data_IF_520114838750
#
_entry.id   IF_520114838750
#
_cell.length_a   1.000
_cell.length_b   1.000
_cell.length_c   1.000
_cell.angle_alpha   90.00
_cell.angle_beta   90.00
_cell.angle_gamma   90.00
#
_symmetry.space_group_name_H-M   'P 1'
#
loop_
_entity.id
_entity.type
_entity.pdbx_description
1 polymer ?
#
# COMPACT_ATOMS: atom_id res chain seq x y z
N UNK A 1 -38.95 14.29 14.60
CA UNK A 1 -39.10 14.65 16.45
C UNK A 1 -40.45 14.02 16.14
N UNK A 2 -40.62 13.27 17.33
CA UNK A 2 -41.47 12.59 18.39
C UNK A 2 -41.78 11.20 18.92
N UNK A 3 -42.14 11.13 20.24
CA UNK A 3 -41.16 9.80 20.83
C UNK A 3 -41.80 8.70 20.94
N UNK A 4 -42.15 7.29 21.72
CA UNK A 4 -42.94 6.19 22.09
C UNK A 4 -41.33 6.14 23.75
N UNK A 5 -41.83 6.65 25.04
CA UNK A 5 -41.49 6.17 25.88
C UNK A 5 -42.14 4.66 26.66
N UNK A 6 -41.19 4.19 27.85
CA UNK A 6 -41.91 3.75 28.67
C UNK A 6 -42.25 2.09 28.61
N UNK A 7 -41.77 1.64 29.83
CA UNK A 7 -42.17 1.18 31.28
C UNK A 7 -40.46 -0.04 31.57
N UNK A 8 -40.43 0.32 32.90
CA UNK A 8 -39.89 -0.24 34.19
C UNK A 8 -39.73 -1.91 34.32
N UNK A 9 -38.75 -1.94 34.75
CA UNK A 9 -38.05 -2.19 36.08
C UNK A 9 -38.78 -3.38 37.22
N UNK A 10 -37.79 -4.06 37.51
CA UNK A 10 -38.53 -4.32 39.37
C UNK A 10 -37.02 -5.66 39.75
N UNK A 11 -36.28 -5.27 40.80
CA UNK A 11 -35.49 -6.41 41.33
C UNK A 11 -35.79 -7.19 42.03
N UNK A 12 -35.22 -8.36 42.29
CA UNK A 12 -35.31 -9.30 43.68
C UNK A 12 -34.08 -9.58 44.08
N UNK A 13 -33.68 -9.28 45.64
CA UNK A 13 -32.89 -10.12 46.62
C UNK A 13 -33.38 -11.04 46.77
N UNK A 14 -32.18 -12.18 47.43
CA UNK A 14 -32.70 -12.73 48.57
C UNK A 14 -31.94 -13.87 48.55
N UNK A 15 -31.57 -14.87 49.30
CA UNK A 15 -30.26 -15.05 50.74
C UNK A 15 -30.28 -16.02 51.25
N UNK A 16 -28.66 -16.14 51.46
CA UNK A 16 -27.81 -17.27 52.70
C UNK A 16 -28.53 -18.58 52.26
N UNK A 17 -27.46 -19.54 52.43
CA UNK A 17 -26.95 -20.12 53.90
C UNK A 17 -25.62 -20.95 53.38
N UNK A 18 -24.42 -21.36 54.20
CA UNK A 18 -23.74 -21.97 54.13
C UNK A 18 -23.45 -23.57 54.32
N UNK A 19 -22.73 -23.97 53.85
CA UNK A 19 -22.57 -25.53 54.45
C UNK A 19 -20.84 -25.45 54.65
N UNK A 20 -20.09 -25.58 55.74
CA UNK A 20 -19.53 -26.14 56.81
C UNK A 20 -18.96 -27.69 56.25
N UNK A 21 -17.95 -27.86 55.37
CA UNK A 21 -17.34 -29.49 55.03
C UNK A 21 -15.84 -29.18 55.10
N UNK A 22 -15.47 -29.79 56.22
CA UNK A 22 -14.34 -29.98 56.36
C UNK A 22 -13.43 -30.96 55.65
N UNK A 23 -11.56 -30.76 55.18
CA UNK A 23 -11.13 -31.73 54.30
C UNK A 23 -11.01 -32.17 53.04
N UNK A 24 -10.11 -31.50 52.22
CA UNK A 24 -9.31 -31.84 51.83
C UNK A 24 -8.10 -30.80 51.45
N UNK A 25 -6.96 -31.53 51.45
CA UNK A 25 -5.51 -30.76 50.96
C UNK A 25 -5.60 -29.99 49.73
N UNK A 26 -5.19 -28.50 50.44
CA UNK A 26 -4.81 -27.51 49.26
C UNK A 26 -2.92 -27.54 48.24
N UNK A 27 -2.73 -28.31 47.86
CA UNK A 27 -1.32 -28.55 46.88
C UNK A 27 -1.29 -26.79 46.62
N UNK A 28 -0.25 -26.20 47.32
CA UNK A 28 0.22 -24.90 47.40
C UNK A 28 1.54 -25.51 46.02
N UNK A 29 1.43 -24.77 45.28
CA UNK A 29 2.72 -25.63 44.16
C UNK A 29 1.66 -26.25 43.02
N UNK A 30 0.99 -25.75 42.25
CA UNK A 30 0.67 -26.57 40.78
C UNK A 30 1.95 -25.04 39.75
N UNK A 31 2.66 -25.46 39.58
CA UNK A 31 3.50 -24.89 38.25
C UNK A 31 2.47 -24.93 36.97
N UNK A 32 1.66 -23.63 36.36
CA UNK A 32 0.76 -24.16 35.49
C UNK A 32 1.84 -24.84 34.47
N UNK A 33 0.81 -26.24 34.21
CA UNK A 33 1.80 -27.08 33.33
C UNK A 33 1.26 -26.45 32.10
N UNK A 34 2.37 -26.30 31.44
CA UNK A 34 2.93 -25.53 30.14
C UNK A 34 2.82 -26.69 29.35
N UNK A 35 0.97 -26.65 29.04
CA UNK A 35 0.01 -27.95 28.20
C UNK A 35 1.17 -27.36 26.47
N UNK A 36 1.56 -28.41 26.06
CA UNK A 36 2.05 -28.37 24.99
C UNK A 36 1.56 -27.92 24.01
N UNK A 37 2.09 -26.20 22.59
CA UNK A 37 1.41 -25.73 21.82
C UNK A 37 0.84 -26.38 21.23
N UNK A 38 -0.68 -26.23 20.86
CA UNK A 38 -1.54 -27.36 20.22
C UNK A 38 -0.56 -26.76 18.70
N UNK A 39 -1.33 -27.65 17.75
CA UNK A 39 -0.96 -27.34 16.03
C UNK A 39 -1.68 -25.82 15.55
N UNK A 40 -1.43 -24.91 16.62
CA UNK A 40 -2.22 -23.55 15.94
C UNK A 40 -0.97 -22.32 16.35
N UNK A 41 -1.15 -21.10 15.80
CA UNK A 41 -0.28 -20.28 15.84
C UNK A 41 -0.19 -19.76 17.43
N UNK A 42 0.97 -19.39 17.93
CA UNK A 42 1.30 -18.64 19.09
C UNK A 42 0.78 -16.82 19.15
N UNK A 43 0.65 -16.25 20.05
CA UNK A 43 -0.09 -15.16 20.17
C UNK A 43 1.24 -13.86 19.25
N UNK A 44 2.52 -14.38 19.04
CA UNK A 44 3.16 -13.85 19.10
C UNK A 44 3.35 -14.08 17.27
N UNK A 45 3.00 -14.84 16.85
CA UNK A 45 2.70 -15.12 15.66
C UNK A 45 1.63 -14.46 14.83
N UNK A 46 0.60 -14.49 15.37
CA UNK A 46 -0.93 -14.03 14.88
C UNK A 46 -0.31 -12.71 15.18
N UNK A 47 0.37 -11.44 15.96
CA UNK A 47 0.13 -10.65 16.08
C UNK A 47 2.02 -9.83 15.15
N UNK A 48 2.64 -10.86 14.74
CA UNK A 48 3.15 -10.62 13.08
C UNK A 48 2.70 -10.80 12.02
N UNK A 49 1.54 -11.35 11.89
CA UNK A 49 0.73 -12.24 10.68
C UNK A 49 -0.08 -10.17 10.40
N UNK A 50 -0.40 -9.76 11.35
CA UNK A 50 -1.49 -8.62 11.98
C UNK A 50 -0.78 -7.61 11.68
N UNK A 51 0.57 -7.31 11.84
CA UNK A 51 1.27 -6.31 11.58
C UNK A 51 2.23 -6.37 10.04
N UNK A 52 2.25 -7.65 9.66
CA UNK A 52 2.51 -7.80 8.29
C UNK A 52 1.57 -6.94 7.10
N UNK A 53 0.37 -8.09 7.32
CA UNK A 53 -0.74 -7.23 6.74
C UNK A 53 -0.92 -6.01 7.21
N UNK A 54 -1.08 -5.25 8.29
CA UNK A 54 -1.11 -4.02 8.07
C UNK A 54 -0.27 -3.03 7.58
N UNK A 55 0.78 -3.56 7.28
CA UNK A 55 2.09 -2.67 6.69
C UNK A 55 2.03 -3.50 5.05
N UNK A 56 1.61 -4.06 4.62
CA UNK A 56 1.38 -4.55 3.30
C UNK A 56 0.35 -3.58 2.40
N UNK A 57 -0.95 -3.16 3.19
CA UNK A 57 -2.14 -2.46 3.32
C UNK A 57 -1.41 -0.94 2.97
N UNK A 58 -0.19 -0.82 4.39
CA UNK A 58 0.27 0.84 3.91
C UNK A 58 0.97 1.15 2.70
N UNK A 59 2.10 0.01 2.07
CA UNK A 59 2.81 -0.61 1.06
C UNK A 59 1.44 -0.01 -0.19
N UNK A 60 0.55 -1.08 -0.10
CA UNK A 60 -0.75 -0.90 -1.20
C UNK A 60 -1.40 0.42 -1.38
N UNK A 61 -1.58 1.18 -0.44
CA UNK A 61 -2.26 2.62 -0.29
C UNK A 61 -0.95 3.82 -0.92
N UNK A 62 0.54 3.03 -0.63
CA UNK A 62 1.28 4.36 -1.22
C UNK A 62 1.31 4.17 -2.76
N UNK A 63 1.88 2.85 -3.01
CA UNK A 63 1.53 2.71 -4.47
C UNK A 63 0.52 2.84 -5.75
N UNK A 64 -0.98 2.33 -4.91
CA UNK A 64 -2.59 2.76 -5.31
C UNK A 64 -2.35 4.25 -5.19
N UNK A 65 -1.54 5.28 -4.95
CA UNK A 65 -1.86 6.81 -5.26
C UNK A 65 -0.90 7.19 -6.44
N UNK A 66 -0.13 6.29 -7.07
CA UNK A 66 0.73 6.27 -8.01
C UNK A 66 -0.60 6.13 -9.21
N UNK A 67 -1.02 4.92 -9.05
CA UNK A 67 -2.10 4.32 -9.87
C UNK A 67 -3.19 5.44 -10.10
N UNK A 68 -3.79 6.36 -8.92
CA UNK A 68 -4.50 7.19 -9.20
C UNK A 68 -4.13 8.51 -9.58
N UNK A 69 -3.29 8.67 -9.43
CA UNK A 69 -2.25 10.04 -9.94
C UNK A 69 -2.01 10.26 -11.88
N UNK A 70 -1.65 8.66 -12.00
CA UNK A 70 -1.90 8.01 -13.49
C UNK A 70 -3.00 7.99 -14.29
N UNK A 71 -4.26 8.67 -13.68
CA UNK A 71 -5.40 8.17 -13.98
C UNK A 71 -6.63 9.73 -14.25
N UNK A 72 -5.18 10.61 -13.81
CA UNK A 72 -5.96 11.80 -13.69
C UNK A 72 -4.47 12.75 -14.79
N UNK A 73 -4.01 11.58 -15.70
CA UNK A 73 -2.79 12.21 -16.67
C UNK A 73 -4.15 13.36 -17.66
N UNK A 74 -3.43 14.46 -17.81
CA UNK A 74 -3.61 15.61 -19.07
C UNK A 74 -3.22 14.47 -20.70
N UNK A 75 -4.69 14.41 -21.73
CA UNK A 75 -3.63 13.71 -23.02
C UNK A 75 -2.98 15.12 -23.87
N UNK A 76 -1.99 14.34 -24.07
CA UNK A 76 -1.33 15.12 -25.64
C UNK A 76 -1.97 15.42 -26.24
N UNK A 77 -1.97 17.03 -26.78
CA UNK A 77 -2.76 17.91 -27.71
C UNK A 77 -1.66 18.03 -28.93
N UNK A 78 -1.86 17.05 -30.14
CA UNK A 78 -1.05 17.11 -31.34
C UNK A 78 -1.56 18.17 -32.23
N UNK A 79 -2.66 19.39 -31.59
CA UNK A 79 -2.79 20.17 -32.87
C UNK A 79 -1.80 20.92 -33.21
N UNK A 80 -0.60 21.27 -32.75
CA UNK A 80 0.65 21.65 -33.16
C UNK A 80 1.61 21.29 -32.22
N UNK A 81 2.76 21.44 -32.56
CA UNK A 81 4.04 21.48 -32.53
C UNK A 81 4.18 22.12 -30.93
N UNK A 82 4.14 23.47 -30.97
CA UNK A 82 4.19 23.84 -29.15
C UNK A 82 3.13 23.34 -28.27
N UNK A 83 1.59 23.32 -29.24
CA UNK A 83 0.72 22.67 -27.82
C UNK A 83 1.37 21.42 -27.51
N UNK A 84 1.43 20.24 -28.31
CA UNK A 84 1.57 18.59 -27.95
C UNK A 84 3.19 18.98 -27.25
N UNK A 85 4.11 19.53 -27.28
CA UNK A 85 5.41 20.14 -26.57
C UNK A 85 4.83 20.21 -25.11
N UNK A 86 4.34 21.63 -24.84
CA UNK A 86 3.75 21.66 -23.92
C UNK A 86 2.93 20.92 -22.81
N UNK A 87 1.93 20.24 -23.26
CA UNK A 87 1.37 18.95 -22.96
C UNK A 87 2.16 17.90 -22.43
N UNK A 88 3.08 17.48 -23.53
CA UNK A 88 3.92 16.27 -22.74
C UNK A 88 4.73 16.34 -21.73
N UNK A 89 5.13 18.20 -21.61
CA UNK A 89 6.00 18.26 -20.27
C UNK A 89 4.81 18.42 -19.24
N UNK A 90 3.84 18.92 -19.37
CA UNK A 90 2.53 18.83 -18.06
C UNK A 90 2.23 17.32 -17.65
N UNK A 91 2.50 16.39 -18.96
CA UNK A 91 1.87 14.79 -18.54
C UNK A 91 3.13 14.71 -17.85
N UNK A 92 4.57 14.80 -17.89
CA UNK A 92 5.57 14.21 -17.23
C UNK A 92 5.72 15.04 -15.65
N UNK A 93 5.21 16.03 -15.82
CA UNK A 93 5.13 17.07 -14.60
C UNK A 93 4.37 16.53 -13.28
N UNK A 94 3.38 15.59 -14.24
CA UNK A 94 1.98 14.78 -13.38
C UNK A 94 2.55 13.75 -13.10
N UNK A 95 3.05 13.14 -13.66
CA UNK A 95 3.85 12.04 -13.80
C UNK A 95 5.06 11.90 -12.42
N UNK A 96 5.63 12.79 -12.43
CA UNK A 96 6.48 13.31 -11.35
C UNK A 96 6.45 13.39 -9.95
N UNK A 97 5.26 14.24 -10.18
CA UNK A 97 4.55 14.56 -8.90
C UNK A 97 4.39 13.10 -8.41
N UNK A 98 3.36 12.48 -9.57
CA UNK A 98 2.97 11.38 -8.41
C UNK A 98 4.04 10.08 -7.85
N UNK A 99 5.12 10.64 -8.49
CA UNK A 99 6.76 8.93 -8.00
C UNK A 99 6.72 9.54 -7.24
N UNK A 100 6.57 11.19 -6.83
CA UNK A 100 7.44 11.75 -5.52
C UNK A 100 6.67 11.39 -4.59
N UNK A 101 5.40 11.43 -4.50
CA UNK A 101 4.40 11.02 -3.28
C UNK A 101 4.55 10.12 -3.23
N UNK A 102 4.21 8.88 -4.45
CA UNK A 102 4.41 8.00 -3.45
C UNK A 102 5.77 7.22 -3.28
N UNK A 103 6.66 7.76 -3.44
CA UNK A 103 8.12 7.55 -2.59
C UNK A 103 7.95 7.85 -1.29
N UNK A 104 7.69 8.90 -1.22
CA UNK A 104 7.47 9.85 0.20
C UNK A 104 6.39 8.63 1.03
N UNK A 105 5.37 8.52 0.32
CA UNK A 105 4.60 7.61 1.26
C UNK A 105 5.09 6.07 1.72
N UNK A 106 6.44 5.55 0.63
CA UNK A 106 6.88 4.76 0.60
C UNK A 106 7.71 4.69 2.18
N UNK A 107 8.69 6.14 2.22
CA UNK A 107 9.58 6.07 3.49
C UNK A 107 8.77 6.04 4.52
N UNK A 108 7.36 7.01 4.62
CA UNK A 108 6.52 7.14 6.08
C UNK A 108 6.30 6.14 6.18
N UNK A 109 6.64 5.02 5.73
CA UNK A 109 5.43 3.44 6.40
C UNK A 109 6.61 2.92 6.95
N UNK A 110 6.02 2.42 8.81
CA UNK A 110 6.60 1.97 9.36
C UNK A 110 7.88 0.68 9.17
N UNK A 111 8.96 0.39 10.10
CA UNK A 111 10.17 -0.60 9.62
C UNK A 111 8.86 -2.09 9.27
N UNK A 112 9.20 -2.76 8.23
CA UNK A 112 8.48 -3.61 7.87
C UNK A 112 9.00 -4.80 8.81
N UNK A 113 7.90 -5.33 9.38
CA UNK A 113 7.55 -6.69 10.59
C UNK A 113 8.54 -8.08 10.07
N UNK A 114 8.66 -8.30 8.80
CA UNK A 114 9.62 -8.82 8.40
C UNK A 114 10.71 -8.42 7.48
N UNK A 115 12.03 -8.97 8.03
CA UNK A 115 13.43 -8.15 6.73
C UNK A 115 12.92 -8.39 5.49
N UNK A 116 12.42 -9.38 4.83
CA UNK A 116 12.24 -8.78 3.36
C UNK A 116 11.54 -8.03 2.89
N UNK A 117 10.24 -7.22 3.72
CA UNK A 117 9.66 -6.50 3.14
C UNK A 117 10.12 -5.29 3.08
N UNK A 118 11.27 -4.52 4.21
CA UNK A 118 12.28 -3.78 3.81
C UNK A 118 12.81 -3.75 2.11
N UNK A 119 13.44 -4.33 1.60
CA UNK A 119 13.95 -5.28 0.45
C UNK A 119 13.46 -4.89 -0.31
N UNK A 120 11.92 -5.47 -0.42
CA UNK A 120 10.55 -5.26 -1.28
C UNK A 120 10.74 -3.56 -1.75
N UNK A 121 10.22 -2.89 -0.43
CA UNK A 121 10.44 -1.32 -0.11
C UNK A 121 11.39 -0.44 -1.10
N UNK A 122 12.34 -1.12 -0.47
CA UNK A 122 13.77 -0.11 -0.93
C UNK A 122 13.84 -0.63 -2.33
N UNK A 123 13.54 -1.53 -2.81
CA UNK A 123 13.94 -1.48 -4.52
C UNK A 123 12.79 -0.68 -5.11
N UNK A 124 11.56 -0.87 -4.89
CA UNK A 124 10.75 0.01 -5.41
C UNK A 124 11.24 1.35 -5.48
N UNK A 125 10.90 1.78 -3.94
CA UNK A 125 11.81 3.27 -4.04
C UNK A 125 12.92 3.47 -5.16
N UNK A 126 14.27 2.68 -5.40
CA UNK A 126 15.27 2.58 -6.52
C UNK A 126 14.44 2.96 -7.38
N UNK A 127 13.50 2.15 -8.11
CA UNK A 127 12.93 1.89 -9.34
C UNK A 127 11.98 2.96 -9.52
N UNK A 128 11.26 3.48 -8.64
CA UNK A 128 10.60 4.79 -8.95
C UNK A 128 11.23 6.12 -8.67
N UNK A 129 12.17 6.03 -8.18
CA UNK A 129 13.16 7.52 -8.55
C UNK A 129 14.06 7.22 -9.79
N UNK A 130 14.58 5.86 -10.37
CA UNK A 130 14.82 6.15 -11.51
C UNK A 130 14.28 6.71 -13.08
N UNK A 131 13.08 6.15 -12.96
CA UNK A 131 11.86 6.57 -13.45
C UNK A 131 11.81 8.32 -13.76
N UNK A 132 11.27 8.25 -12.65
CA UNK A 132 11.06 9.48 -11.87
C UNK A 132 12.12 10.53 -12.89
N UNK A 133 14.23 10.04 -12.36
CA UNK A 133 14.95 11.36 -13.00
C UNK A 133 15.08 11.53 -14.58
N UNK A 134 14.13 10.04 -15.19
CA UNK A 134 14.41 9.96 -16.48
C UNK A 134 13.40 10.74 -17.00
N UNK A 135 11.93 11.08 -16.62
CA UNK A 135 10.60 11.66 -16.63
C UNK A 135 11.46 13.25 -16.29
N UNK A 136 12.19 13.63 -15.34
CA UNK A 136 12.68 14.81 -15.35
C UNK A 136 13.34 15.41 -16.21
N UNK A 137 14.52 14.84 -16.76
CA UNK A 137 15.16 15.11 -17.78
C UNK A 137 14.70 15.09 -19.48
N UNK A 138 13.74 14.34 -19.25
CA UNK A 138 12.96 14.57 -20.66
C UNK A 138 11.85 16.39 -20.53
N UNK A 139 11.53 16.04 -19.55
CA UNK A 139 10.65 17.04 -19.54
C UNK A 139 11.87 18.77 -19.24
N UNK A 140 12.85 19.04 -18.66
CA UNK A 140 13.72 19.25 -19.25
C UNK A 140 14.24 19.78 -20.74
N UNK A 141 14.16 18.51 -21.62
CA UNK A 141 14.33 18.57 -22.81
C UNK A 141 13.27 19.44 -23.31
N UNK A 142 11.64 19.27 -22.98
CA UNK A 142 10.63 19.46 -23.64
C UNK A 142 10.58 21.12 -23.31
N UNK A 143 10.78 21.21 -22.21
CA UNK A 143 11.02 22.39 -21.61
C UNK A 143 11.83 23.65 -22.57
N UNK A 144 12.94 23.43 -22.72
CA UNK A 144 14.20 23.42 -23.54
C UNK A 144 14.15 23.85 -25.44
N UNK A 145 13.26 23.14 -26.01
CA UNK A 145 12.68 22.83 -27.28
C UNK A 145 11.81 23.46 -27.67
N UNK A 146 10.96 24.23 -26.83
CA UNK A 146 9.57 24.98 -27.11
C UNK A 146 9.48 26.06 -28.09
N UNK A 147 10.81 26.40 -28.26
CA UNK A 147 10.72 27.32 -29.27
C UNK A 147 11.45 26.82 -30.85
N UNK A 148 12.13 25.42 -30.88
CA UNK A 148 12.64 25.21 -31.75
C UNK A 148 11.85 24.07 -32.67
N UNK A 149 11.10 23.64 -33.59
CA UNK A 149 10.18 23.10 -34.03
C UNK A 149 10.75 21.47 -34.44
N UNK A 150 12.15 21.56 -34.94
CA UNK A 150 12.72 20.43 -35.24
C UNK A 150 12.78 19.51 -33.62
N UNK A 151 13.77 20.31 -33.01
CA UNK A 151 13.94 19.67 -31.45
C UNK A 151 12.95 19.89 -30.59
N UNK A 152 11.60 20.51 -31.04
CA UNK A 152 10.40 19.67 -30.58
C UNK A 152 9.70 18.81 -30.78
N UNK A 153 9.67 18.05 -32.04
CA UNK A 153 9.43 16.60 -32.67
C UNK A 153 9.90 15.74 -31.84
N UNK A 154 11.68 15.89 -32.20
CA UNK A 154 12.17 14.69 -31.05
C UNK A 154 12.00 15.03 -29.67
N UNK A 155 11.83 15.78 -29.25
CA UNK A 155 11.80 16.13 -27.54
C UNK A 155 10.52 14.90 -27.28
N UNK A 156 9.01 15.34 -28.40
CA UNK A 156 8.11 14.99 -27.74
C UNK A 156 8.08 12.87 -28.01
N UNK A 157 8.88 12.92 -28.78
CA UNK A 157 9.04 11.22 -29.35
C UNK A 157 9.94 10.55 -28.20
N UNK A 158 10.91 11.39 -27.18
CA UNK A 158 11.25 10.93 -26.15
C UNK A 158 10.32 10.87 -24.82
N UNK A 159 9.31 11.48 -25.33
CA UNK A 159 7.95 11.49 -23.84
C UNK A 159 7.88 10.19 -23.68
N UNK A 160 7.37 9.45 -24.90
CA UNK A 160 7.01 8.15 -24.66
C UNK A 160 7.43 7.43 -23.83
N UNK A 161 8.84 7.42 -23.44
CA UNK A 161 10.01 6.68 -22.89
C UNK A 161 9.98 6.11 -21.22
N UNK A 162 9.42 7.28 -20.14
CA UNK A 162 9.29 7.06 -18.96
C UNK A 162 7.59 6.79 -18.80
N UNK A 163 6.65 7.37 -19.86
CA UNK A 163 5.51 6.51 -19.64
C UNK A 163 5.66 5.19 -19.76
N UNK A 164 6.29 4.60 -21.51
CA UNK A 164 5.68 3.49 -21.44
C UNK A 164 6.46 2.18 -20.09
N UNK A 165 7.95 2.45 -19.35
CA UNK A 165 8.62 2.47 -18.23
C UNK A 165 7.26 2.03 -17.01
N UNK A 166 7.32 3.42 -16.36
CA UNK A 166 6.02 3.12 -15.93
C UNK A 166 4.89 2.55 -15.82
N UNK A 167 4.05 1.94 -17.24
CA UNK A 167 3.40 1.71 -17.62
C UNK A 167 3.50 0.25 -17.00
N UNK A 168 4.89 -0.60 -17.21
CA UNK A 168 5.06 -1.46 -16.99
C UNK A 168 5.49 -1.93 -15.67
N UNK A 169 5.88 -1.32 -14.99
CA UNK A 169 5.72 -1.68 -13.42
C UNK A 169 4.86 -2.39 -12.81
N UNK A 170 5.37 -3.41 -12.31
CA UNK A 170 4.91 -4.89 -11.39
C UNK A 170 4.87 -3.73 -9.88
N UNK A 171 3.93 -2.96 -9.39
CA UNK A 171 3.59 -2.56 -7.70
C UNK A 171 3.31 -3.39 -7.52
N UNK A 172 3.77 -4.92 -7.16
CA UNK A 172 3.66 -5.83 -5.96
C UNK A 172 4.66 -6.41 -6.15
N UNK A 173 5.63 -5.90 -7.22
CA UNK A 173 6.92 -6.85 -7.35
C UNK A 173 7.47 -7.29 -6.16
N UNK A 174 8.20 -8.89 -5.94
CA UNK A 174 8.41 -9.06 -4.65
C UNK A 174 7.64 -9.42 -3.69
N UNK A 175 6.58 -9.31 -3.57
CA UNK A 175 5.41 -9.76 -2.50
C UNK A 175 5.30 -11.30 -2.73
N UNK A 176 5.20 -12.13 -4.16
CA UNK A 176 5.21 -13.30 -4.50
C UNK A 176 6.44 -14.34 -3.78
N UNK A 177 7.56 -13.71 -3.91
CA UNK A 177 8.82 -14.58 -3.41
C UNK A 177 8.87 -14.33 -1.97
N UNK A 178 7.94 -14.12 -1.08
CA UNK A 178 7.99 -13.58 0.41
C UNK A 178 6.49 -14.30 1.07
N UNK A 179 6.85 -15.79 1.44
CA UNK A 179 5.47 -16.30 1.85
C UNK A 179 4.13 -15.36 2.74
N UNK A 180 5.26 -14.76 3.74
CA UNK A 180 4.66 -13.31 4.66
C UNK A 180 3.80 -12.53 3.93
N UNK A 181 4.90 -11.66 3.23
CA UNK A 181 4.37 -10.94 2.20
C UNK A 181 2.69 -11.64 1.13
N UNK A 182 3.20 -12.26 0.61
CA UNK A 182 2.02 -13.13 -0.49
C UNK A 182 0.55 -13.03 0.50
N UNK A 183 0.95 -13.54 1.35
CA UNK A 183 -0.27 -14.36 2.34
C UNK A 183 -0.46 -12.43 3.03
N UNK A 184 0.00 -11.68 3.77
CA UNK A 184 -0.54 -10.64 3.65
C UNK A 184 -1.04 -9.55 2.59
N UNK A 185 -0.30 -9.23 1.78
CA UNK A 185 -0.84 -8.76 0.03
C UNK A 185 -2.64 -9.17 -0.21
N UNK A 186 -2.95 -10.48 0.30
CA UNK A 186 -4.10 -11.10 0.06
C UNK A 186 -5.04 -10.90 0.79
N UNK A 187 -4.71 -10.83 2.20
CA UNK A 187 -5.50 -10.23 3.20
C UNK A 187 -5.48 -8.46 3.36
N UNK A 188 -5.24 -7.46 2.79
CA UNK A 188 -5.03 -6.26 2.66
C UNK A 188 -5.67 -5.85 1.34
N UNK A 189 -6.81 -5.21 2.17
CA UNK A 189 -7.86 -4.89 1.16
C UNK A 189 -7.36 -3.61 0.03
N UNK A 190 -6.48 -2.69 0.28
CA UNK A 190 -5.99 -1.80 -0.83
C UNK A 190 -5.07 -2.39 -1.56
N UNK A 191 -4.21 -3.64 -1.60
CA UNK A 191 -3.37 -5.00 -2.36
C UNK A 191 -4.72 -5.10 -3.32
N UNK A 192 -5.72 -5.92 -2.53
CA UNK A 192 -6.82 -6.43 -3.50
C UNK A 192 -7.72 -5.28 -4.24
N UNK A 193 -7.47 -4.09 -4.23
CA UNK A 193 -8.46 -3.32 -4.96
C UNK A 193 -7.09 -3.08 -6.23
N UNK A 194 -5.74 -2.86 -5.75
CA UNK A 194 -5.02 -2.83 -7.41
C UNK A 194 -4.95 -4.14 -8.18
N UNK A 195 -5.02 -5.11 -7.40
CA UNK A 195 -5.26 -6.68 -8.18
C UNK A 195 -6.35 -7.18 -8.63
N UNK A 196 -7.50 -6.36 -8.53
CA UNK A 196 -8.61 -6.36 -9.56
C UNK A 196 -8.68 -6.62 -10.69
N UNK A 197 -7.38 -5.97 -11.80
CA UNK A 197 -7.71 -5.58 -13.29
C UNK A 197 -6.41 -6.35 -13.27
N UNK A 198 -6.13 -7.70 -12.70
CA UNK A 198 -4.73 -8.57 -12.96
C UNK A 198 -4.25 -9.14 -11.66
N UNK A 199 -3.51 -10.35 -11.58
CA UNK A 199 -2.09 -10.62 -10.35
C UNK A 199 -1.15 -9.89 -10.55
N UNK A 200 -1.11 -9.23 -11.83
CA UNK A 200 0.14 -7.85 -11.47
C UNK A 200 -0.04 -6.87 -11.73
N UNK A 201 -0.26 -6.15 -10.76
CA UNK A 201 -1.27 -4.50 -11.29
C UNK A 201 -0.28 -3.85 -11.53
N UNK A 202 -0.18 -3.08 -12.75
CA UNK A 202 0.42 -2.37 -13.97
C UNK A 202 -0.14 -1.31 -13.91
N UNK A 203 0.27 -0.26 -14.11
CA UNK A 203 -0.68 1.02 -14.75
C UNK A 203 -1.44 0.61 -16.28
N UNK A 204 -2.32 0.43 -16.13
CA UNK A 204 -2.67 0.21 -17.49
C UNK A 204 -2.98 1.31 -17.97
N UNK A 205 -2.45 1.39 -19.55
CA UNK A 205 -2.96 1.11 -21.00
C UNK A 205 -4.11 0.53 -21.67
#
# INVERSE_FOLDING_TARGET
MRPRKTLFAALAVSICVTAVGCGERQPQNAEPLEQPPGPGLTSAEVQREDATTRWAEGYCLAVGELVRSMSTIPMIDPSTTQRATRTSSELLGTMITGLDRTVSRLRDLAEAPVPAGERVRAKAISEYNAIRDRAAAVKQTLDAAAQDPAASRQAISAAGGPLDEIGKVNLLAGFESVPELATARERAQACRDLTKQGPEPRLGY
#
